data_IF_555067656355
#
_entry.id   IF_555067656355
#
_cell.length_a   1.000
_cell.length_b   1.000
_cell.length_c   1.000
_cell.angle_alpha   90.00
_cell.angle_beta   90.00
_cell.angle_gamma   90.00
#
_symmetry.space_group_name_H-M   'P 1'
#
loop_
_entity.id
_entity.type
_entity.pdbx_description
1 polymer ?
#
# COMPACT_ATOMS: atom_id res chain seq x y z
N UNK A 1 -71.45 -29.65 73.11
CA UNK A 1 -70.71 -30.59 72.11
C UNK A 1 -69.70 -30.03 71.92
N UNK A 2 -68.75 -31.48 71.61
CA UNK A 2 -67.27 -31.17 71.52
C UNK A 2 -67.11 -30.78 69.95
N UNK A 3 -66.10 -30.13 70.12
CA UNK A 3 -64.64 -30.91 69.40
C UNK A 3 -63.42 -29.84 69.02
N UNK A 4 -62.74 -29.91 69.93
CA UNK A 4 -61.02 -29.23 69.74
C UNK A 4 -60.80 -29.82 68.28
N UNK A 5 -60.19 -28.78 67.04
CA UNK A 5 -58.69 -28.95 66.44
C UNK A 5 -57.79 -28.00 66.08
N UNK A 6 -56.84 -28.94 66.13
CA UNK A 6 -55.27 -28.45 66.08
C UNK A 6 -54.51 -27.54 65.57
N UNK A 7 -53.33 -26.98 65.79
CA UNK A 7 -52.56 -26.06 65.00
C UNK A 7 -51.82 -26.66 63.73
N UNK A 8 -51.46 -25.80 62.47
CA UNK A 8 -50.29 -26.12 62.10
C UNK A 8 -49.78 -24.84 61.60
N UNK A 9 -48.76 -24.25 62.55
CA UNK A 9 -47.83 -22.89 62.22
C UNK A 9 -46.64 -23.30 61.48
N UNK A 10 -46.27 -23.03 60.06
CA UNK A 10 -44.77 -23.49 59.16
C UNK A 10 -44.22 -22.46 59.34
N UNK A 11 -43.27 -22.70 60.34
CA UNK A 11 -42.14 -21.45 60.22
C UNK A 11 -41.01 -21.66 58.94
N UNK A 12 -41.38 -20.75 58.21
CA UNK A 12 -40.12 -19.86 57.05
C UNK A 12 -38.91 -20.05 57.47
N UNK A 13 -37.44 -20.92 57.32
CA UNK A 13 -36.43 -20.52 57.85
C UNK A 13 -35.91 -20.02 56.25
N UNK A 14 -35.24 -18.35 56.18
CA UNK A 14 -34.75 -17.77 55.54
C UNK A 14 -33.45 -18.53 55.71
N UNK A 15 -32.31 -19.30 55.07
CA UNK A 15 -31.28 -19.57 54.53
C UNK A 15 -30.33 -18.11 53.84
N UNK A 16 -29.61 -17.72 53.96
CA UNK A 16 -28.25 -16.54 53.91
C UNK A 16 -27.62 -17.01 53.18
N UNK A 17 -27.70 -17.75 52.13
CA UNK A 17 -26.31 -18.32 51.20
C UNK A 17 -25.43 -17.04 50.68
N UNK A 18 -24.02 -16.86 51.09
CA UNK A 18 -23.22 -15.57 51.07
C UNK A 18 -22.68 -16.42 49.65
N UNK A 19 -22.32 -16.08 48.80
CA UNK A 19 -21.72 -16.56 47.67
C UNK A 19 -20.02 -15.75 48.49
N UNK A 20 -19.41 -16.48 48.47
CA UNK A 20 -18.44 -15.46 48.01
C UNK A 20 -18.15 -15.63 46.97
N UNK A 21 -17.79 -14.89 46.23
CA UNK A 21 -16.81 -14.84 44.83
C UNK A 21 -15.16 -14.63 44.76
N UNK A 22 -15.26 -15.87 45.39
CA UNK A 22 -13.37 -15.92 45.02
C UNK A 22 -12.65 -15.39 43.31
N UNK A 23 -12.46 -14.02 43.19
CA UNK A 23 -12.08 -13.34 41.78
C UNK A 23 -10.83 -14.22 41.75
N UNK A 24 -11.39 -15.39 40.31
CA UNK A 24 -9.94 -15.73 39.83
C UNK A 24 -8.83 -15.38 39.45
N UNK A 25 -7.40 -14.95 38.95
CA UNK A 25 -6.77 -13.79 38.69
C UNK A 25 -6.75 -14.64 37.32
N UNK A 26 -7.18 -13.47 36.47
CA UNK A 26 -7.24 -13.57 34.92
C UNK A 26 -5.28 -13.75 35.17
N UNK A 27 -4.82 -14.86 34.76
CA UNK A 27 -3.72 -14.47 33.65
C UNK A 27 -3.74 -14.12 32.06
N UNK A 28 -3.66 -12.47 31.86
CA UNK A 28 -3.64 -12.45 30.83
C UNK A 28 -2.02 -12.20 30.37
N UNK A 29 -2.28 -13.45 28.94
CA UNK A 29 -1.12 -13.63 28.39
C UNK A 29 -0.27 -12.73 27.43
N UNK A 30 0.95 -12.50 27.90
CA UNK A 30 1.60 -11.48 27.42
C UNK A 30 1.94 -11.40 25.26
N UNK A 31 1.54 -11.19 24.66
CA UNK A 31 1.28 -11.15 23.24
C UNK A 31 2.50 -10.36 22.83
N UNK A 32 3.05 -11.12 21.65
CA UNK A 32 4.24 -10.04 21.00
C UNK A 32 4.24 -10.30 19.60
N UNK A 33 3.84 -9.39 18.79
CA UNK A 33 3.59 -9.37 17.32
C UNK A 33 4.64 -7.82 16.47
N UNK A 34 4.92 -9.16 15.52
CA UNK A 34 5.64 -8.25 13.95
C UNK A 34 5.85 -8.17 12.60
N UNK A 35 5.59 -7.74 11.88
CA UNK A 35 4.94 -7.95 10.42
C UNK A 35 6.64 -7.59 9.90
N UNK A 36 6.72 -8.50 8.85
CA UNK A 36 8.21 -7.85 8.06
C UNK A 36 8.20 -6.79 7.23
N UNK A 37 7.95 -5.71 7.56
CA UNK A 37 7.71 -4.26 7.12
C UNK A 37 9.22 -4.33 6.64
N UNK A 38 9.56 -3.78 5.39
CA UNK A 38 11.40 -3.24 5.32
C UNK A 38 11.59 -2.03 5.86
N UNK A 39 12.92 -1.64 5.88
CA UNK A 39 13.54 -0.02 6.28
C UNK A 39 14.19 0.98 5.21
N UNK A 40 14.02 1.78 5.50
CA UNK A 40 14.29 2.54 4.64
C UNK A 40 14.58 4.21 5.63
N UNK A 41 15.75 5.10 5.85
CA UNK A 41 15.83 6.07 6.38
C UNK A 41 15.17 7.05 4.78
N UNK A 42 14.40 8.31 5.36
CA UNK A 42 13.88 8.94 4.38
C UNK A 42 15.54 10.20 3.63
N UNK A 43 16.57 9.65 3.96
CA UNK A 43 17.49 9.85 3.47
C UNK A 43 18.45 8.55 3.19
N UNK A 44 18.16 8.04 1.71
CA UNK A 44 18.44 7.04 1.98
C UNK A 44 20.09 6.74 1.83
N UNK A 45 20.93 7.64 1.14
CA UNK A 45 22.05 7.68 1.13
C UNK A 45 22.66 8.53 2.77
N UNK A 46 21.80 9.10 3.43
CA UNK A 46 22.43 9.85 4.69
C UNK A 46 22.55 11.57 4.32
N UNK A 47 21.89 11.69 3.37
CA UNK A 47 22.39 13.09 2.68
C UNK A 47 20.59 13.98 2.85
N UNK A 48 20.82 14.52 4.31
CA UNK A 48 19.55 15.72 4.74
C UNK A 48 19.29 16.68 3.82
N UNK A 49 18.91 17.03 2.58
CA UNK A 49 18.44 17.66 1.83
C UNK A 49 17.00 17.44 1.33
N UNK A 50 16.20 18.82 0.96
CA UNK A 50 15.59 18.51 0.27
C UNK A 50 15.14 17.53 -1.69
N UNK A 51 14.59 16.34 -1.91
CA UNK A 51 13.48 16.54 -0.48
C UNK A 51 13.40 15.33 0.11
N UNK A 52 14.32 14.71 0.41
CA UNK A 52 14.75 13.65 2.05
C UNK A 52 14.70 14.44 3.06
N UNK A 53 14.63 15.26 3.06
CA UNK A 53 14.45 16.35 4.74
C UNK A 53 13.32 16.12 5.15
N UNK A 54 12.21 16.42 4.43
CA UNK A 54 10.76 16.26 4.42
C UNK A 54 9.88 15.10 3.76
N UNK A 55 10.61 13.96 3.43
CA UNK A 55 9.68 12.86 2.75
C UNK A 55 9.14 12.12 4.09
N UNK A 56 9.22 12.10 5.19
CA UNK A 56 8.87 11.15 6.12
C UNK A 56 7.10 10.25 5.88
N UNK A 57 6.32 11.08 5.05
CA UNK A 57 4.91 10.78 4.67
C UNK A 57 4.96 9.61 3.43
N UNK A 58 6.31 9.69 2.42
CA UNK A 58 6.38 9.07 1.22
C UNK A 58 7.16 7.86 1.47
N UNK A 59 8.08 8.04 2.77
CA UNK A 59 8.97 7.12 3.02
C UNK A 59 8.16 6.32 3.55
N UNK A 60 7.61 6.31 4.61
CA UNK A 60 6.28 5.87 5.65
C UNK A 60 5.56 5.09 4.25
N UNK A 61 5.27 5.46 3.74
CA UNK A 61 3.86 5.21 2.41
C UNK A 61 4.82 4.13 1.62
N UNK A 62 5.98 4.45 1.22
CA UNK A 62 6.85 3.09 0.49
C UNK A 62 7.11 2.11 1.13
N UNK A 63 7.34 2.25 2.78
CA UNK A 63 7.81 1.12 3.04
C UNK A 63 6.32 -0.08 3.44
N UNK A 64 5.21 0.73 3.96
CA UNK A 64 3.78 -0.19 3.30
C UNK A 64 3.76 -0.93 2.30
N UNK A 65 3.81 0.07 1.19
CA UNK A 65 4.06 -0.91 -0.57
C UNK A 65 4.68 -1.34 -0.42
N UNK A 66 5.68 -1.95 -0.16
CA UNK A 66 7.20 -2.87 -0.15
C UNK A 66 6.67 -4.00 0.49
N UNK A 67 5.96 -3.77 2.01
CA UNK A 67 5.46 -4.65 2.52
C UNK A 67 4.36 -5.63 1.79
N UNK A 68 3.51 -4.94 1.60
CA UNK A 68 2.30 -5.07 0.98
C UNK A 68 2.60 -6.21 -0.58
N UNK A 69 3.56 -5.54 -1.28
CA UNK A 69 4.26 -6.57 -2.02
C UNK A 69 5.25 -7.27 -2.07
N UNK A 70 5.79 -7.95 -1.06
CA UNK A 70 6.23 -8.91 -0.78
C UNK A 70 8.27 -8.52 -1.34
N UNK A 71 8.43 -7.55 -1.09
CA UNK A 71 10.06 -6.96 -1.13
C UNK A 71 10.94 -7.91 0.45
N UNK A 72 11.35 -8.63 -0.83
CA UNK A 72 12.25 -9.87 0.38
C UNK A 72 13.46 -9.53 1.24
N UNK A 73 13.82 -8.27 1.59
CA UNK A 73 14.69 -7.92 2.50
C UNK A 73 14.48 -6.86 3.41
N UNK A 74 15.14 -6.88 4.93
CA UNK A 74 15.01 -6.01 5.83
C UNK A 74 14.87 -4.73 5.83
N UNK A 75 16.09 -4.13 4.78
CA UNK A 75 16.31 -2.94 4.26
C UNK A 75 15.85 -2.81 2.61
N UNK A 76 15.54 -1.52 2.43
CA UNK A 76 15.43 -1.22 0.76
C UNK A 76 16.60 -0.83 0.47
N UNK A 77 17.17 -1.16 -1.12
CA UNK A 77 18.39 -0.61 -1.47
C UNK A 77 17.75 0.84 -1.53
N UNK A 78 19.49 1.53 -1.96
CA UNK A 78 19.20 3.11 -1.59
C UNK A 78 18.17 3.49 -2.65
N UNK A 79 19.00 3.10 -4.01
CA UNK A 79 18.23 3.29 -5.12
C UNK A 79 17.08 3.09 -5.91
N UNK A 80 15.98 2.30 -4.99
CA UNK A 80 14.94 1.75 -5.12
C UNK A 80 14.26 2.84 -4.09
N UNK A 81 14.45 2.94 -2.83
CA UNK A 81 14.05 3.96 -2.12
C UNK A 81 14.07 5.04 -2.65
N UNK A 82 15.35 5.69 -3.30
CA UNK A 82 15.51 6.94 -3.86
C UNK A 82 14.02 7.25 -5.18
N UNK A 83 14.21 5.75 -5.62
CA UNK A 83 13.36 6.14 -6.87
C UNK A 83 11.39 5.79 -6.63
N UNK A 84 11.41 5.35 -5.78
CA UNK A 84 10.04 5.49 -5.14
C UNK A 84 9.42 6.72 -4.15
N UNK A 85 10.61 7.43 -3.11
CA UNK A 85 10.15 8.35 -2.64
C UNK A 85 9.90 10.07 -3.32
N UNK A 86 11.28 9.78 -4.82
CA UNK A 86 10.89 10.74 -5.73
C UNK A 86 9.48 10.72 -6.88
N UNK A 87 8.70 9.74 -6.78
CA UNK A 87 7.78 9.09 -7.39
C UNK A 87 6.72 10.09 -6.63
N UNK A 88 6.70 9.40 -5.61
CA UNK A 88 5.62 9.93 -4.66
C UNK A 88 5.79 11.45 -4.24
N UNK A 89 6.61 12.02 -4.44
CA UNK A 89 7.07 13.23 -4.05
C UNK A 89 6.39 14.20 -5.30
N UNK A 90 6.48 13.44 -6.26
CA UNK A 90 5.96 14.05 -7.64
C UNK A 90 4.47 13.90 -7.82
N UNK A 91 4.03 13.10 -7.22
CA UNK A 91 2.67 12.87 -7.11
C UNK A 91 2.21 13.88 -6.14
N UNK A 92 2.37 14.03 -5.01
CA UNK A 92 2.09 15.04 -3.88
C UNK A 92 2.28 16.21 -4.58
N UNK A 93 3.43 17.15 -5.15
CA UNK A 93 3.56 18.37 -5.92
C UNK A 93 2.43 18.14 -7.37
N UNK A 94 2.73 17.35 -8.23
CA UNK A 94 1.41 17.45 -9.34
C UNK A 94 0.04 17.38 -8.82
N UNK A 95 -0.23 17.23 -7.91
CA UNK A 95 -2.16 16.94 -7.15
C UNK A 95 -2.48 17.86 -5.98
N UNK A 96 -1.81 17.64 -5.29
CA UNK A 96 -1.68 18.63 -4.39
C UNK A 96 -0.64 20.14 -4.49
N UNK A 97 -0.19 20.46 -5.13
CA UNK A 97 0.58 21.87 -6.03
C UNK A 97 1.76 22.10 -4.79
N UNK A 98 1.84 21.34 -3.69
CA UNK A 98 3.24 21.22 -2.59
C UNK A 98 3.46 19.78 -2.14
N UNK A 99 4.60 19.41 -1.49
CA UNK A 99 5.49 18.53 -1.01
C UNK A 99 5.66 19.32 0.27
N UNK A 100 5.28 19.02 1.41
CA UNK A 100 5.18 19.79 2.79
C UNK A 100 4.35 18.79 3.69
N UNK A 101 5.07 18.52 5.06
CA UNK A 101 4.66 18.16 6.18
C UNK A 101 2.92 18.13 5.71
N UNK A 102 2.19 17.36 5.92
CA UNK A 102 0.52 17.10 5.47
C UNK A 102 -0.36 16.11 6.48
N UNK A 103 -1.17 16.64 6.51
CA UNK A 103 -2.19 16.37 6.57
C UNK A 103 -2.89 14.22 6.97
N UNK A 104 -3.12 13.59 7.66
CA UNK A 104 -3.32 12.12 7.11
C UNK A 104 -4.24 11.91 6.45
N UNK A 105 -5.42 12.86 6.20
CA UNK A 105 -6.54 13.10 5.06
C UNK A 105 -5.99 12.82 3.56
N UNK A 106 -4.58 13.81 3.66
CA UNK A 106 -4.17 14.12 2.40
C UNK A 106 -3.18 12.63 1.81
N UNK A 107 -2.92 12.25 2.93
CA UNK A 107 -1.45 11.37 2.65
C UNK A 107 -3.03 10.55 2.22
N UNK A 108 -3.76 9.99 2.77
CA UNK A 108 -4.90 8.97 2.53
C UNK A 108 -5.46 8.91 1.12
N UNK A 109 -5.59 10.22 1.08
CA UNK A 109 -6.43 10.63 -0.66
C UNK A 109 -5.12 10.56 -1.66
N UNK A 110 -4.20 10.82 -1.47
CA UNK A 110 -2.80 9.99 -2.61
C UNK A 110 -2.43 8.68 -2.49
N UNK A 111 -2.90 7.72 -1.31
CA UNK A 111 -2.38 6.42 -1.25
C UNK A 111 -3.79 6.02 -1.98
N UNK A 112 -5.25 6.95 -1.73
CA UNK A 112 -6.42 6.03 -2.62
C UNK A 112 -6.39 6.35 -4.03
N UNK A 113 -5.95 7.15 -4.65
CA UNK A 113 -6.03 7.78 -5.86
C UNK A 113 -4.96 6.96 -6.57
N UNK A 114 -3.66 6.56 -5.84
CA UNK A 114 -2.43 6.69 -7.28
C UNK A 114 -1.66 5.19 -6.47
N UNK A 115 -2.15 4.53 -5.45
CA UNK A 115 -1.01 3.90 -5.00
C UNK A 115 -2.43 2.04 -5.13
N UNK A 116 -1.39 0.99 -5.44
CA UNK A 116 -2.45 -0.31 -5.69
C UNK A 116 -2.61 -0.68 -3.98
N UNK A 117 -3.12 -0.08 -2.81
CA UNK A 117 -3.61 -0.78 -2.05
C UNK A 117 -4.51 0.25 -1.43
N UNK A 118 -5.03 0.48 -0.27
CA UNK A 118 -6.07 1.47 0.65
C UNK A 118 -5.76 2.07 1.82
N UNK A 119 -5.83 3.05 2.64
CA UNK A 119 -5.80 3.50 3.32
C UNK A 119 -7.20 4.24 4.29
N UNK A 120 -7.27 4.89 5.20
CA UNK A 120 -8.61 5.42 5.98
C UNK A 120 -7.74 5.88 7.32
N UNK A 121 -8.45 7.17 7.77
CA UNK A 121 -8.45 7.69 8.98
C UNK A 121 -9.09 7.48 10.19
N UNK A 122 -8.24 7.20 11.29
CA UNK A 122 -9.18 6.36 12.30
C UNK A 122 -8.84 8.07 13.27
N UNK A 123 -9.80 8.60 14.07
CA UNK A 123 -9.61 9.14 14.95
C UNK A 123 -9.89 8.50 16.26
N UNK A 124 -8.82 9.23 17.38
CA UNK A 124 -8.59 9.01 18.52
C UNK A 124 -8.38 7.08 18.45
N UNK A 125 -7.43 6.52 18.17
CA UNK A 125 -7.29 5.24 17.49
C UNK A 125 -7.22 4.58 19.41
N UNK A 126 -7.70 3.19 19.55
CA UNK A 126 -6.94 2.91 20.86
C UNK A 126 -5.99 1.97 20.56
N UNK A 127 -4.91 1.40 21.96
CA UNK A 127 -3.88 0.66 21.35
C UNK A 127 -4.36 -0.57 20.83
N UNK A 128 -5.46 -1.27 21.66
CA UNK A 128 -5.78 -2.48 20.98
C UNK A 128 -6.78 -2.56 19.53
N UNK A 129 -7.19 -1.50 18.72
CA UNK A 129 -7.50 -1.23 17.19
C UNK A 129 -6.08 -1.35 16.59
N UNK A 130 -5.01 -0.77 16.98
CA UNK A 130 -3.70 -0.84 16.41
C UNK A 130 -3.05 -1.77 16.57
N UNK A 131 -3.06 -2.81 17.60
CA UNK A 131 -2.56 -4.25 17.59
C UNK A 131 -3.83 -5.23 16.80
N UNK A 132 -4.59 -4.87 16.50
CA UNK A 132 -5.97 -5.48 15.96
C UNK A 132 -5.49 -5.34 14.37
N UNK A 133 -5.08 -4.22 14.12
CA UNK A 133 -4.14 -4.12 12.26
C UNK A 133 -3.10 -4.50 12.49
N UNK A 134 -2.09 -4.64 12.85
CA UNK A 134 -0.90 -5.60 13.40
C UNK A 134 -1.44 -7.22 13.14
N UNK A 135 -1.97 -7.28 13.76
CA UNK A 135 -2.88 -8.99 14.29
C UNK A 135 -3.67 -9.57 12.76
N UNK A 136 -4.02 -8.45 12.09
CA UNK A 136 -4.54 -9.15 10.79
C UNK A 136 -3.47 -8.74 9.31
N UNK A 137 -2.29 -7.84 9.82
CA UNK A 137 -0.58 -8.30 9.20
C UNK A 137 -1.16 -6.87 8.15
N UNK A 138 -1.84 -5.42 8.60
CA UNK A 138 -1.53 -4.58 8.33
C UNK A 138 -1.00 -3.14 9.16
N UNK A 139 0.59 -3.24 9.01
CA UNK A 139 0.99 -1.70 8.94
C UNK A 139 0.11 -0.31 9.17
N UNK A 140 0.60 0.20 10.62
CA UNK A 140 -0.36 1.35 10.88
C UNK A 140 0.28 2.40 10.77
N UNK A 141 -0.06 3.86 10.07
CA UNK A 141 1.08 5.03 10.04
C UNK A 141 0.46 6.14 10.68
N UNK A 142 1.44 6.07 11.48
CA UNK A 142 1.41 7.60 12.85
C UNK A 142 1.82 8.84 12.12
N UNK A 143 1.05 9.77 12.44
CA UNK A 143 1.61 11.28 12.45
C UNK A 143 1.56 11.56 13.95
N UNK A 144 2.88 12.05 14.08
CA UNK A 144 2.98 12.53 15.35
C UNK A 144 3.87 14.22 15.46
N UNK A 145 3.47 14.89 16.69
CA UNK A 145 4.63 16.06 17.86
C UNK A 145 5.63 15.03 17.45
N UNK A 146 6.69 15.31 16.89
CA UNK A 146 7.52 14.70 17.04
C UNK A 146 8.63 14.76 18.56
N UNK A 147 8.79 16.09 18.96
CA UNK A 147 9.08 16.02 20.03
C UNK A 147 9.16 15.31 21.50
N UNK A 148 7.49 14.81 21.44
CA UNK A 148 7.15 14.48 21.98
C UNK A 148 7.41 12.68 22.50
N UNK A 149 8.39 12.20 21.20
CA UNK A 149 8.65 10.73 20.88
C UNK A 149 9.60 10.56 21.88
N UNK A 150 10.51 11.65 22.07
CA UNK A 150 11.59 11.99 23.28
C UNK A 150 12.86 11.03 22.24
N UNK A 151 13.07 10.83 20.34
CA UNK A 151 13.78 9.91 20.37
C UNK A 151 15.24 10.18 20.44
N UNK A 152 16.18 10.12 21.04
CA UNK A 152 17.56 10.64 20.84
C UNK A 152 18.27 10.55 19.85
N UNK A 153 17.68 9.93 18.81
CA UNK A 153 18.23 10.26 17.19
C UNK A 153 17.69 11.34 16.39
N UNK A 154 16.62 12.01 16.53
CA UNK A 154 16.00 12.54 16.17
C UNK A 154 16.61 14.47 15.68
N UNK A 155 16.59 14.65 14.78
CA UNK A 155 17.35 16.11 14.08
C UNK A 155 16.42 17.46 14.80
N UNK A 156 16.80 18.83 14.89
CA UNK A 156 15.83 19.77 15.20
C UNK A 156 14.47 19.58 14.39
N UNK A 157 14.35 19.11 13.09
CA UNK A 157 13.37 19.10 12.00
C UNK A 157 12.46 18.61 12.44
N UNK A 158 12.43 16.85 12.84
CA UNK A 158 11.67 16.36 13.02
C UNK A 158 11.05 16.30 14.71
N UNK A 159 11.43 17.55 15.21
CA UNK A 159 10.88 17.50 16.26
C UNK A 159 9.47 18.38 16.40
N UNK A 160 8.59 18.59 15.09
CA UNK A 160 7.65 19.45 15.21
C UNK A 160 6.52 18.55 14.25
N UNK A 161 6.56 17.80 13.26
CA UNK A 161 5.50 17.03 12.19
C UNK A 161 6.61 16.09 12.37
N UNK A 162 5.67 14.52 12.24
CA UNK A 162 6.56 13.69 12.00
C UNK A 162 5.77 12.45 11.63
N UNK A 163 5.95 11.30 11.01
CA UNK A 163 4.86 10.44 10.37
C UNK A 163 5.78 9.20 10.64
N UNK A 164 5.89 7.90 10.94
CA UNK A 164 6.42 6.79 11.05
C UNK A 164 5.23 5.09 10.83
N UNK A 165 5.56 4.16 11.16
CA UNK A 165 4.60 2.94 10.85
C UNK A 165 5.31 2.35 11.70
N UNK A 166 3.79 1.75 12.54
CA UNK A 166 3.96 1.26 13.59
C UNK A 166 3.78 -0.33 12.33
N UNK A 167 4.60 -1.83 12.96
CA UNK A 167 4.66 -2.89 12.38
C UNK A 167 4.49 -4.15 13.43
N UNK A 168 4.60 -3.41 14.68
CA UNK A 168 4.66 -4.51 15.99
C UNK A 168 4.19 -3.89 17.40
N UNK A 169 3.86 -5.12 17.97
CA UNK A 169 3.82 -4.66 19.37
C UNK A 169 3.99 -5.71 20.40
N UNK A 170 4.79 -5.39 21.85
CA UNK A 170 4.84 -6.08 22.41
C UNK A 170 4.95 -6.00 23.92
N UNK A 171 3.26 -6.84 24.16
CA UNK A 171 2.71 -6.31 25.74
C UNK A 171 3.62 -6.75 27.02
N UNK A 172 4.71 -7.50 26.55
CA UNK A 172 5.69 -7.50 27.97
C UNK A 172 6.60 -6.57 28.33
N UNK A 173 6.86 -5.43 27.27
CA UNK A 173 7.89 -4.37 27.37
C UNK A 173 6.61 -3.05 27.34
N UNK A 174 5.54 -3.22 27.00
CA UNK A 174 4.10 -1.78 26.69
C UNK A 174 5.19 -1.56 25.53
N UNK A 175 5.63 -1.49 24.54
CA UNK A 175 6.09 -1.31 23.39
C UNK A 175 5.28 -1.28 21.77
N UNK A 176 5.25 -0.71 21.27
CA UNK A 176 5.34 -0.66 19.38
C UNK A 176 6.59 -0.83 19.42
N UNK A 177 6.44 -2.04 17.92
CA UNK A 177 7.75 -2.12 16.93
C UNK A 177 7.30 -1.23 15.75
N UNK A 178 8.75 -0.46 15.66
CA UNK A 178 8.29 0.68 14.51
C UNK A 178 9.58 0.58 13.23
N UNK A 179 9.08 0.99 12.12
CA UNK A 179 9.59 1.45 10.80
C UNK A 179 9.88 3.44 11.53
N UNK A 180 10.98 3.52 11.55
CA UNK A 180 10.94 5.19 11.87
C UNK A 180 12.34 5.46 10.72
N UNK A 181 11.47 6.33 9.63
CA UNK A 181 12.33 7.10 8.68
C UNK A 181 13.29 7.92 8.65
N UNK A 182 12.95 8.75 9.83
CA UNK A 182 14.15 10.18 10.29
C UNK A 182 15.16 9.51 10.84
N UNK A 183 15.78 8.99 11.33
CA UNK A 183 16.98 8.35 11.20
C UNK A 183 17.21 6.90 10.53
N UNK A 184 18.94 6.85 10.42
CA UNK A 184 19.31 5.47 9.89
C UNK A 184 19.02 4.28 11.19
N UNK A 185 18.76 4.74 12.27
CA UNK A 185 18.53 3.74 13.62
C UNK A 185 16.96 3.20 13.76
N UNK A 186 16.44 3.44 12.79
CA UNK A 186 15.15 3.58 12.27
C UNK A 186 14.26 2.20 12.48
N UNK A 187 15.14 1.29 12.12
CA UNK A 187 14.68 -0.18 11.73
C UNK A 187 14.08 -1.05 13.35
N UNK A 188 12.72 -1.26 13.26
CA UNK A 188 12.83 -1.86 14.37
C UNK A 188 12.44 -1.46 15.52
N UNK A 189 12.84 0.19 15.45
CA UNK A 189 12.83 1.33 16.69
C UNK A 189 11.35 0.87 17.49
N UNK A 190 11.66 0.71 18.93
CA UNK A 190 11.06 0.89 20.07
C UNK A 190 10.18 1.94 20.65
N UNK A 191 8.75 2.00 20.71
CA UNK A 191 8.72 3.36 21.50
C UNK A 191 7.55 2.94 22.67
N UNK A 192 7.49 3.34 23.70
CA UNK A 192 6.76 3.01 25.01
C UNK A 192 4.85 2.93 24.06
N UNK A 193 4.25 2.37 24.82
CA UNK A 193 2.53 2.63 24.14
C UNK A 193 2.36 4.02 24.39
N UNK A 194 2.48 4.60 25.64
CA UNK A 194 1.58 5.95 26.31
C UNK A 194 2.93 7.02 25.74
N UNK A 195 4.11 7.02 25.27
CA UNK A 195 4.61 7.52 24.77
C UNK A 195 4.11 8.10 23.12
N UNK A 196 3.68 6.96 22.16
CA UNK A 196 3.25 7.51 21.09
C UNK A 196 1.89 7.40 20.87
N UNK A 197 0.52 7.16 21.81
CA UNK A 197 -0.45 7.79 21.94
C UNK A 197 -0.45 9.09 23.04
N UNK A 198 0.47 9.65 23.44
CA UNK A 198 0.56 10.40 23.59
C UNK A 198 0.90 11.81 22.07
N UNK A 199 2.30 11.51 21.62
CA UNK A 199 2.62 12.14 20.15
C UNK A 199 1.68 12.23 19.63
N UNK A 200 1.26 11.28 19.20
CA UNK A 200 -0.07 11.04 18.68
C UNK A 200 -1.10 12.58 17.80
N UNK A 201 -0.54 13.33 17.21
CA UNK A 201 -1.17 14.40 16.63
C UNK A 201 -1.26 14.32 14.99
N UNK A 202 -2.66 14.70 14.50
CA UNK A 202 -2.48 15.55 12.95
C UNK A 202 -1.67 16.82 13.00
N UNK A 203 -1.84 16.45 11.66
CA UNK A 203 -0.69 18.34 11.36
C UNK A 203 -1.71 19.32 11.54
N UNK A 204 -1.57 20.40 12.32
CA UNK A 204 -1.93 21.50 12.29
C UNK A 204 -0.29 22.51 12.33
N UNK A 205 -0.43 22.95 11.07
CA UNK A 205 0.52 23.97 11.50
C UNK A 205 0.60 25.03 12.22
N UNK A 206 1.75 25.16 13.16
CA UNK A 206 2.51 25.91 13.81
C UNK A 206 1.77 25.62 15.28
N UNK A 207 1.18 24.21 15.56
CA UNK A 207 0.36 23.64 16.39
C UNK A 207 -0.32 22.33 16.91
N UNK A 208 0.65 21.57 15.97
CA UNK A 208 0.39 20.36 15.87
C UNK A 208 0.08 19.47 16.94
N UNK A 209 0.92 19.53 18.24
CA UNK A 209 0.46 19.43 19.72
C UNK A 209 -0.75 19.36 20.07
N UNK A 210 -1.60 20.28 19.78
CA UNK A 210 -3.20 20.66 19.19
C UNK A 210 -4.03 20.15 18.46
N UNK A 211 -3.11 19.05 17.78
CA UNK A 211 -3.48 18.46 16.39
C UNK A 211 -4.78 17.29 16.95
N UNK A 212 -6.06 17.19 16.47
CA UNK A 212 -6.64 15.73 16.35
C UNK A 212 -5.80 14.67 16.63
N UNK A 213 -6.04 13.72 17.48
CA UNK A 213 -5.50 12.18 17.71
C UNK A 213 -5.72 11.29 16.58
N UNK A 214 -5.09 10.95 15.71
CA UNK A 214 -5.29 10.00 14.33
C UNK A 214 -4.14 9.33 14.18
N UNK A 215 -4.79 8.10 13.52
CA UNK A 215 -3.91 7.40 13.07
C UNK A 215 -4.20 6.67 11.53
N UNK A 216 -3.78 6.68 10.75
CA UNK A 216 -3.81 5.61 9.04
C UNK A 216 -3.92 4.38 9.29
N UNK A 217 -4.99 3.75 9.05
CA UNK A 217 -4.72 2.05 9.01
C UNK A 217 -5.08 2.17 7.28
N UNK A 218 -4.32 0.94 7.20
CA UNK A 218 -3.94 0.30 6.24
C UNK A 218 -4.80 -0.96 5.37
N UNK A 219 -4.35 -0.92 4.68
CA UNK A 219 -5.00 -2.25 4.04
C UNK A 219 -4.28 -3.11 2.28
N UNK A 220 -4.10 -3.83 2.11
CA UNK A 220 -3.40 -4.30 0.50
C UNK A 220 -5.06 -3.84 -0.49
N UNK A 221 -5.80 -4.88 0.08
CA UNK A 221 -7.06 -4.84 -0.53
C UNK A 221 -7.89 -3.25 -0.92
N UNK A 222 -8.35 -3.78 -1.61
CA UNK A 222 -9.16 -2.40 -2.55
C UNK A 222 -10.79 -2.35 -2.16
N UNK A 223 -11.18 -2.10 -1.10
CA UNK A 223 -12.47 -1.63 -0.89
C UNK A 223 -13.48 -0.48 -1.03
N UNK A 224 -12.91 0.47 -0.60
CA UNK A 224 -13.95 1.80 -0.99
C UNK A 224 -13.37 2.77 -2.17
N UNK A 225 -11.61 2.55 -2.55
CA UNK A 225 -11.02 3.28 -3.65
C UNK A 225 -11.32 2.73 -4.66
N UNK A 226 -12.02 1.68 -4.64
CA UNK A 226 -11.79 0.97 -6.34
C UNK A 226 -12.33 1.74 -7.18
N UNK A 227 -13.44 2.76 -7.14
CA UNK A 227 -13.84 4.36 -8.28
C UNK A 227 -13.52 4.93 -8.16
N UNK A 228 -12.56 5.19 -7.47
CA UNK A 228 -11.15 6.21 -7.81
C UNK A 228 -10.22 6.68 -9.15
N UNK A 229 -10.65 7.78 -9.96
CA UNK A 229 -10.05 7.68 -11.21
C UNK A 229 -8.63 8.59 -11.16
N UNK A 230 -7.44 8.38 -10.94
CA UNK A 230 -6.38 9.26 -10.07
C UNK A 230 -5.85 10.07 -11.46
N UNK A 231 -5.73 9.67 -12.66
CA UNK A 231 -5.19 10.26 -13.76
C UNK A 231 -6.38 11.10 -14.69
N UNK A 232 -7.01 10.72 -14.30
CA UNK A 232 -8.72 11.53 -14.89
C UNK A 232 -8.60 11.14 -16.41
N UNK A 233 -7.84 10.28 -16.87
CA UNK A 233 -8.13 9.55 -18.10
C UNK A 233 -9.72 8.46 -18.39
N UNK A 234 -10.15 8.19 -17.05
CA UNK A 234 -12.07 8.07 -17.03
C UNK A 234 -11.86 6.04 -17.42
N UNK A 235 -10.45 5.51 -16.89
CA UNK A 235 -10.19 4.20 -16.27
C UNK A 235 -10.52 4.34 -14.08
N UNK A 236 -11.13 3.95 -13.77
CA UNK A 236 -11.43 3.47 -12.44
C UNK A 236 -9.91 3.06 -11.51
N UNK A 237 -9.32 2.93 -10.87
CA UNK A 237 -8.18 2.37 -9.99
C UNK A 237 -8.68 0.74 -10.26
N UNK A 238 -9.64 0.52 -10.20
CA UNK A 238 -10.47 -1.11 -10.25
C UNK A 238 -9.78 -1.62 -11.71
N UNK A 239 -10.33 -1.07 -12.97
CA UNK A 239 -9.89 -1.66 -13.97
C UNK A 239 -8.84 -1.24 -14.19
N UNK A 240 -7.71 0.10 -13.75
CA UNK A 240 -6.48 0.18 -13.95
C UNK A 240 -6.10 -1.21 -13.66
N UNK A 241 -6.06 -1.43 -12.39
CA UNK A 241 -5.33 -2.58 -12.21
C UNK A 241 -5.45 -3.85 -12.63
N UNK A 242 -6.95 -4.28 -13.15
CA UNK A 242 -7.72 -4.96 -14.12
C UNK A 242 -6.36 -5.23 -15.36
N UNK A 243 -6.27 -3.99 -15.72
CA UNK A 243 -5.55 -3.89 -17.25
C UNK A 243 -3.87 -3.63 -16.95
N UNK A 244 -3.61 -3.51 -15.66
CA UNK A 244 -2.12 -3.16 -15.09
C UNK A 244 -1.35 -1.82 -16.03
N UNK A 245 -2.33 -0.80 -16.09
CA UNK A 245 -1.70 0.40 -16.39
C UNK A 245 -1.30 0.64 -15.08
N UNK A 246 -1.18 2.21 -15.42
CA UNK A 246 -0.29 3.19 -14.17
C UNK A 246 -1.32 4.27 -13.74
N UNK A 247 -1.78 3.79 -12.29
CA UNK A 247 -2.41 4.76 -11.68
C UNK A 247 -2.51 5.63 -11.28
N UNK A 248 -1.23 6.40 -11.88
CA UNK A 248 -1.21 8.16 -12.10
C UNK A 248 -1.06 8.75 -13.78
N UNK A 249 -0.73 7.80 -14.18
CA UNK A 249 -0.40 8.11 -16.14
C UNK A 249 -1.56 7.74 -17.11
N UNK A 250 -1.97 8.71 -17.68
CA UNK A 250 -3.37 8.50 -18.73
C UNK A 250 -3.11 7.93 -19.94
N UNK A 251 -1.36 7.66 -20.34
CA UNK A 251 -0.89 7.32 -21.50
C UNK A 251 0.12 6.12 -20.74
N UNK A 252 -0.11 5.05 -20.15
CA UNK A 252 0.87 3.61 -19.41
C UNK A 252 2.07 3.52 -20.18
N UNK A 253 1.84 3.27 -21.58
CA UNK A 253 2.96 3.17 -22.37
C UNK A 253 3.59 4.37 -23.57
N UNK A 254 3.08 5.30 -23.18
CA UNK A 254 3.87 6.46 -24.16
C UNK A 254 3.57 6.83 -25.64
N UNK A 255 2.35 6.13 -25.77
CA UNK A 255 2.08 5.82 -27.33
C UNK A 255 1.73 6.95 -28.10
N UNK A 256 0.77 7.71 -27.15
CA UNK A 256 0.05 9.12 -27.51
C UNK A 256 -1.47 8.82 -27.59
N UNK A 257 -1.89 7.79 -27.38
CA UNK A 257 -3.35 7.48 -26.93
C UNK A 257 -3.38 7.34 -25.57
N UNK A 258 -4.62 7.13 -24.57
CA UNK A 258 -4.86 7.24 -23.31
C UNK A 258 -5.46 5.90 -22.87
N UNK A 259 -4.92 5.50 -21.96
CA UNK A 259 -5.34 4.05 -21.50
C UNK A 259 -6.69 3.31 -21.38
N UNK A 260 -7.95 4.31 -21.40
CA UNK A 260 -8.88 4.27 -21.69
C UNK A 260 -9.32 4.26 -23.14
N UNK A 261 -8.95 4.82 -23.78
CA UNK A 261 -9.54 5.10 -25.34
C UNK A 261 -8.79 3.85 -26.28
N UNK A 262 -7.69 3.33 -25.82
CA UNK A 262 -7.28 1.78 -25.96
C UNK A 262 -7.73 0.81 -25.14
N UNK A 263 -8.29 0.59 -24.19
CA UNK A 263 -9.38 -0.50 -23.66
C UNK A 263 -10.31 -0.40 -24.68
N UNK A 264 -11.36 0.71 -24.76
CA UNK A 264 -12.22 0.43 -25.21
C UNK A 264 -12.48 0.31 -27.11
N UNK A 265 -11.05 -0.06 -27.71
CA UNK A 265 -10.72 0.32 -28.97
C UNK A 265 -10.22 -1.22 -28.84
N UNK A 266 -9.77 -2.12 -27.76
CA UNK A 266 -9.46 -3.09 -27.68
C UNK A 266 -7.95 -3.37 -28.66
N UNK A 267 -7.09 -2.23 -27.92
CA UNK A 267 -5.30 -2.00 -27.78
C UNK A 267 -4.96 -2.34 -26.89
N UNK A 268 -4.05 -2.43 -26.68
CA UNK A 268 -2.96 -2.89 -25.42
C UNK A 268 -2.36 -1.23 -24.62
N UNK A 269 -3.26 -1.21 -23.49
CA UNK A 269 -2.56 0.15 -22.35
C UNK A 269 -1.68 -0.40 -22.08
N UNK A 270 -0.59 -0.87 -22.68
CA UNK A 270 1.16 -0.99 -21.70
C UNK A 270 1.93 -1.47 -22.46
N UNK A 271 1.34 -1.28 -23.99
CA UNK A 271 2.55 -1.49 -25.12
C UNK A 271 2.73 -1.00 -25.95
N UNK A 272 3.63 0.00 -26.47
CA UNK A 272 3.27 0.69 -27.74
C UNK A 272 3.44 -0.12 -28.62
N UNK A 273 2.33 -0.69 -29.29
CA UNK A 273 1.90 -1.53 -30.71
C UNK A 273 2.52 -0.90 -31.87
N UNK A 274 2.20 1.31 -31.50
CA UNK A 274 2.57 1.28 -32.98
C UNK A 274 4.05 1.67 -33.04
N UNK A 275 4.98 1.61 -32.18
CA UNK A 275 6.60 1.95 -32.46
C UNK A 275 7.14 0.87 -32.59
N UNK A 276 6.81 -0.93 -33.17
CA UNK A 276 7.27 -1.93 -32.99
C UNK A 276 8.75 -1.46 -34.56
N UNK A 277 9.36 -1.84 -34.56
CA UNK A 277 10.45 -2.19 -35.80
C UNK A 277 10.38 -3.45 -36.62
N UNK A 278 10.57 -3.06 -37.97
CA UNK A 278 10.77 -4.05 -38.89
C UNK A 278 11.64 -5.21 -38.34
N UNK A 279 11.35 -6.97 -38.64
CA UNK A 279 11.21 -7.74 -37.90
C UNK A 279 11.22 -8.34 -36.97
N UNK A 280 10.27 -7.14 -35.78
CA UNK A 280 9.73 -7.81 -34.93
C UNK A 280 8.51 -8.99 -34.45
N UNK A 281 8.92 -9.99 -34.33
CA UNK A 281 7.93 -11.08 -34.58
C UNK A 281 6.99 -10.86 -33.43
N UNK A 282 5.50 -11.25 -33.56
CA UNK A 282 4.06 -10.50 -32.84
C UNK A 282 3.00 -12.09 -33.07
N UNK A 283 2.56 -11.96 -32.41
CA UNK A 283 0.83 -12.75 -32.13
C UNK A 283 0.21 -12.30 -31.29
N UNK A 284 -1.02 -12.52 -31.05
CA UNK A 284 -2.09 -12.40 -30.08
C UNK A 284 -2.92 -13.36 -29.88
N UNK A 285 -2.53 -13.43 -28.30
CA UNK A 285 -3.55 -14.67 -27.75
C UNK A 285 -4.64 -14.93 -27.93
N UNK A 286 -5.10 -14.55 -28.64
CA UNK A 286 -6.52 -15.22 -29.03
C UNK A 286 -6.47 -15.76 -30.70
N UNK A 287 -4.98 -15.53 -30.79
CA UNK A 287 -4.74 -16.66 -32.46
C UNK A 287 -3.65 -17.44 -32.47
N UNK A 288 -3.87 -18.67 -32.51
CA UNK A 288 -2.27 -19.51 -33.51
C UNK A 288 -1.20 -18.76 -34.03
N UNK A 289 -1.48 -17.83 -34.69
CA UNK A 289 -0.88 -17.50 -36.04
C UNK A 289 0.49 -16.31 -35.49
N UNK A 290 1.86 -16.70 -35.86
CA UNK A 290 2.53 -16.00 -35.48
C UNK A 290 3.10 -14.78 -37.18
N UNK A 291 3.66 -13.68 -36.91
CA UNK A 291 3.56 -12.75 -37.60
C UNK A 291 5.08 -12.20 -37.17
N UNK A 292 5.78 -11.74 -38.81
CA UNK A 292 6.90 -10.76 -38.27
C UNK A 292 6.45 -9.67 -39.18
N UNK A 293 6.92 -8.27 -38.08
CA UNK A 293 6.94 -6.91 -39.16
C UNK A 293 7.39 -7.06 -40.00
N UNK A 294 7.05 -6.32 -41.23
CA UNK A 294 8.02 -5.79 -42.16
C UNK A 294 7.43 -4.72 -42.85
N UNK A 295 7.89 -3.23 -43.12
CA UNK A 295 7.57 -2.29 -43.55
C UNK A 295 5.48 -2.17 -43.61
N UNK A 296 5.60 -2.44 -42.85
CA UNK A 296 4.05 -1.71 -41.95
C UNK A 296 2.72 -3.33 -42.46
N UNK A 297 3.33 -4.12 -43.07
CA UNK A 297 2.81 -5.78 -43.05
C UNK A 297 2.85 -6.73 -42.33
N UNK A 298 2.02 -7.75 -42.02
CA UNK A 298 2.57 -8.88 -41.38
C UNK A 298 2.35 -10.12 -41.82
N UNK A 299 3.64 -10.33 -42.02
CA UNK A 299 4.10 -11.86 -42.41
C UNK A 299 4.51 -12.78 -41.95
N UNK A 300 3.01 -13.80 -41.85
CA UNK A 300 2.44 -14.97 -41.18
C UNK A 300 3.67 -16.43 -41.39
N UNK A 301 3.80 -16.44 -40.42
CA UNK A 301 5.45 -17.20 -39.92
C UNK A 301 4.68 -18.83 -40.49
N UNK A 302 5.16 -19.66 -40.94
CA UNK A 302 4.29 -21.19 -41.53
C UNK A 302 3.74 -21.90 -40.13
N UNK A 303 5.46 -22.07 -39.56
CA UNK A 303 5.68 -23.21 -38.64
C UNK A 303 7.03 -22.54 -37.51
N UNK A 304 7.23 -23.46 -36.90
CA UNK A 304 8.16 -23.25 -35.49
C UNK A 304 9.27 -23.98 -36.42
N UNK A 305 9.34 -24.58 -37.58
CA UNK A 305 10.73 -25.05 -38.30
C UNK A 305 11.18 -23.86 -39.05
N UNK A 306 10.52 -22.93 -39.38
CA UNK A 306 10.63 -21.54 -40.30
C UNK A 306 11.23 -20.67 -38.84
N UNK A 307 10.96 -20.39 -37.97
CA UNK A 307 10.64 -19.82 -36.93
C UNK A 307 12.44 -20.12 -36.56
N UNK A 308 12.69 -21.07 -36.12
CA UNK A 308 13.95 -21.73 -35.89
C UNK A 308 15.17 -21.51 -37.22
N UNK A 309 14.73 -21.79 -38.16
CA UNK A 309 15.59 -21.37 -39.33
C UNK A 309 16.01 -20.45 -39.44
N UNK A 310 14.86 -19.18 -39.33
CA UNK A 310 15.50 -17.61 -38.92
C UNK A 310 16.00 -17.84 -37.45
N UNK A 311 16.31 -18.27 -36.89
CA UNK A 311 16.88 -18.33 -35.58
C UNK A 311 16.14 -18.07 -34.14
N UNK A 312 15.28 -17.57 -35.01
CA UNK A 312 13.89 -16.79 -33.56
C UNK A 312 13.28 -18.48 -32.66
N UNK A 313 12.52 -17.88 -31.74
CA UNK A 313 12.71 -18.27 -30.36
C UNK A 313 11.20 -17.80 -30.29
N UNK A 314 10.40 -18.65 -29.30
CA UNK A 314 9.38 -18.26 -28.58
C UNK A 314 9.56 -17.08 -27.39
N UNK A 315 10.81 -16.69 -27.19
CA UNK A 315 10.92 -15.65 -26.18
C UNK A 315 10.93 -14.48 -26.90
N UNK A 316 11.62 -14.58 -28.55
CA UNK A 316 11.30 -13.54 -29.48
C UNK A 316 9.78 -12.73 -29.72
N UNK A 317 9.04 -13.70 -29.20
CA UNK A 317 7.38 -13.45 -29.97
C UNK A 317 7.19 -12.30 -28.87
N UNK A 318 6.75 -11.02 -29.18
CA UNK A 318 5.69 -10.38 -28.26
C UNK A 318 4.18 -10.17 -28.76
N UNK A 319 3.04 -10.24 -27.19
CA UNK A 319 1.98 -10.58 -27.91
C UNK A 319 1.18 -8.93 -27.39
N UNK A 320 0.63 -8.81 -28.80
CA UNK A 320 -0.17 -7.71 -28.87
C UNK A 320 -1.42 -8.03 -28.91
N UNK A 321 -2.53 -7.08 -29.09
CA UNK A 321 -3.75 -7.30 -29.22
C UNK A 321 -4.32 -7.28 -30.97
N UNK A 322 -4.97 -7.79 -30.95
CA UNK A 322 -5.39 -8.77 -31.93
C UNK A 322 -6.09 -7.35 -32.98
N UNK A 323 -6.43 -6.34 -32.54
CA UNK A 323 -7.01 -5.65 -33.59
C UNK A 323 -5.88 -4.78 -33.98
N UNK A 324 -4.75 -4.99 -33.60
CA UNK A 324 -3.12 -3.93 -33.85
C UNK A 324 -3.10 -4.71 -35.08
N UNK A 325 -2.55 -6.38 -35.02
CA UNK A 325 -2.60 -7.01 -36.11
C UNK A 325 -3.38 -6.91 -37.60
N UNK A 326 -4.89 -7.02 -37.06
CA UNK A 326 -6.25 -6.84 -38.17
C UNK A 326 -6.12 -5.61 -38.84
N UNK A 327 -6.06 -4.29 -38.38
CA UNK A 327 -6.10 -2.51 -38.46
C UNK A 327 -5.20 -1.81 -38.88
N UNK A 328 -4.09 -2.52 -38.11
CA UNK A 328 -2.71 -1.37 -37.96
C UNK A 328 -1.46 -2.21 -39.22
N UNK A 329 -1.57 -3.58 -39.84
CA UNK A 329 -0.67 -4.13 -40.45
C UNK A 329 -1.72 -4.61 -41.63
N UNK A 330 -1.06 -4.31 -42.75
CA UNK A 330 -1.29 -5.57 -43.90
C UNK A 330 -0.91 -6.24 -44.43
N UNK A 331 -1.43 -7.46 -44.93
CA UNK A 331 -1.41 -8.54 -45.31
C UNK A 331 -0.02 -8.79 -45.79
N UNK A 332 0.87 -9.49 -45.16
CA UNK A 332 2.67 -9.72 -46.32
C UNK A 332 2.56 -10.81 -46.51
N UNK A 333 3.67 -11.05 -47.51
CA UNK A 333 4.44 -12.95 -48.12
C UNK A 333 4.24 -13.58 -46.57
N UNK A 334 3.75 -14.92 -47.03
CA UNK A 334 3.74 -15.71 -45.65
C UNK A 334 5.27 -16.24 -45.99
N UNK A 335 5.90 -16.24 -44.65
CA UNK A 335 7.60 -16.83 -44.58
C UNK A 335 7.22 -18.02 -44.43
N UNK A 336 7.76 -19.31 -45.75
CA UNK A 336 7.56 -20.34 -45.70
C UNK A 336 8.60 -21.62 -45.70
N UNK A 337 9.64 -21.24 -45.90
CA UNK A 337 11.14 -21.51 -46.00
C UNK A 337 12.15 -21.11 -44.40
#
# INVERSE_FOLDING_TARGET
MKQQCNRMTVGLIYSFLIFLFLGSPTITLSATKSLPVPFSSQAPDGIWVEPWKTACEETSTMLIEMFYFGYSKDKVDVETAKEKIQRLVYLENKYLGYNKDNKAAHIVEIINKFLPWEAYVVKNPTIEQIKQEIDNGHPVMVPVHGRELVNQYFRTEQSYYHVFVIKGYDDETEEFITQEPATRFGLDYRYKYDIVMTAMHDYRPGDTQNGRKVAIFTRKEIIDSGNTDGDSDGLTKSEELKHKTILWLDDSDGDGYSDREEVIHGYSPILNEVGFKNGTIIKSPTSPHIYMIEKHTKRRIRSMRVMKNHGWTMSDVVEVSQKFIDFKLKEGKVLSE
#
